data_IF_387451410234
#
_entry.id   IF_387451410234
#
_cell.length_a   1.000
_cell.length_b   1.000
_cell.length_c   1.000
_cell.angle_alpha   90.00
_cell.angle_beta   90.00
_cell.angle_gamma   90.00
#
_symmetry.space_group_name_H-M   'P 1'
#
loop_
_entity.id
_entity.type
_entity.pdbx_description
1 polymer ?
#
# COMPACT_ATOMS: atom_id res chain seq x y z
N UNK A 1 -18.91 -8.04 -22.49
CA UNK A 1 -17.49 -6.93 -22.96
C UNK A 1 -17.91 -5.81 -23.67
N UNK A 2 -17.85 -4.73 -23.65
CA UNK A 2 -17.83 -3.79 -24.59
C UNK A 2 -16.33 -3.20 -25.05
N UNK A 3 -16.12 -3.73 -26.38
CA UNK A 3 -14.78 -3.29 -27.17
C UNK A 3 -14.95 -1.97 -27.43
N UNK A 4 -13.86 -1.52 -26.95
CA UNK A 4 -13.49 -0.05 -27.36
C UNK A 4 -13.26 0.44 -29.10
N UNK A 5 -13.40 1.40 -29.47
CA UNK A 5 -13.15 2.13 -30.99
C UNK A 5 -12.25 3.32 -30.79
N UNK A 6 -11.22 2.98 -31.24
CA UNK A 6 -10.85 4.64 -30.93
C UNK A 6 -10.72 5.55 -31.40
N UNK A 7 -11.07 6.93 -30.71
CA UNK A 7 -11.33 7.87 -30.93
C UNK A 7 -10.28 8.81 -31.28
N UNK A 8 -10.13 10.07 -31.67
CA UNK A 8 -8.72 11.08 -31.55
C UNK A 8 -8.78 11.05 -30.00
N UNK A 9 -7.03 11.46 -29.74
CA UNK A 9 -7.15 11.72 -28.31
C UNK A 9 -6.89 13.10 -28.06
N UNK A 10 -8.06 13.66 -26.91
CA UNK A 10 -7.53 14.56 -26.89
C UNK A 10 -6.69 15.90 -26.08
N UNK A 11 -5.83 14.49 -25.47
CA UNK A 11 -4.63 14.95 -24.88
C UNK A 11 -3.25 15.77 -25.67
N UNK A 12 -2.49 16.07 -24.95
CA UNK A 12 -0.99 16.83 -25.35
C UNK A 12 -0.80 15.50 -25.79
N UNK A 13 -0.47 14.34 -24.78
CA UNK A 13 0.41 13.20 -25.12
C UNK A 13 -0.81 12.72 -26.46
N UNK A 14 0.14 12.34 -27.46
CA UNK A 14 -0.44 11.23 -28.25
C UNK A 14 -0.23 10.02 -28.55
N UNK A 15 -0.05 9.84 -27.28
CA UNK A 15 0.10 7.57 -26.92
C UNK A 15 -1.06 7.58 -26.64
N UNK A 16 -1.01 6.20 -27.06
CA UNK A 16 -2.49 6.12 -27.78
C UNK A 16 -3.05 5.46 -25.93
N UNK A 17 -2.08 5.00 -24.72
CA UNK A 17 -2.63 4.09 -23.93
C UNK A 17 -3.64 5.54 -23.15
N UNK A 18 -3.27 6.95 -23.07
CA UNK A 18 -4.06 8.18 -22.80
C UNK A 18 -5.01 8.35 -23.31
N UNK A 19 -5.21 8.13 -24.49
CA UNK A 19 -6.67 8.22 -25.27
C UNK A 19 -7.37 7.45 -25.11
N UNK A 20 -6.97 6.13 -24.57
CA UNK A 20 -7.32 4.64 -24.07
C UNK A 20 -7.68 5.10 -22.48
N UNK A 21 -7.09 5.43 -21.93
CA UNK A 21 -7.36 6.41 -20.92
C UNK A 21 -8.58 6.85 -20.61
N UNK A 22 -8.45 8.40 -20.91
CA UNK A 22 -9.52 9.17 -21.34
C UNK A 22 -11.01 8.44 -21.88
N UNK A 23 -10.82 7.37 -22.89
CA UNK A 23 -12.25 6.54 -22.91
C UNK A 23 -13.00 5.59 -21.53
N UNK A 24 -12.05 5.55 -21.17
CA UNK A 24 -12.46 4.71 -20.07
C UNK A 24 -13.46 5.57 -18.35
N UNK A 25 -12.36 6.51 -18.86
CA UNK A 25 -13.54 7.59 -17.80
C UNK A 25 -14.53 8.33 -17.97
N UNK A 26 -14.59 8.60 -19.88
CA UNK A 26 -15.73 8.92 -20.07
C UNK A 26 -16.77 7.91 -20.04
N UNK A 27 -16.79 6.36 -20.59
CA UNK A 27 -17.70 5.19 -20.33
C UNK A 27 -17.72 5.22 -19.15
N UNK A 28 -17.22 4.93 -17.91
CA UNK A 28 -17.02 4.43 -16.95
C UNK A 28 -16.80 5.57 -16.04
N UNK A 29 -18.48 6.45 -15.98
CA UNK A 29 -18.37 7.98 -14.73
C UNK A 29 -18.08 7.10 -13.65
N UNK A 30 -18.73 6.26 -13.09
CA UNK A 30 -18.79 5.76 -11.82
C UNK A 30 -18.73 4.57 -11.42
N UNK A 31 -18.41 4.00 -10.58
CA UNK A 31 -18.90 2.63 -9.93
C UNK A 31 -17.38 1.24 -10.27
N UNK A 32 -17.35 0.72 -10.15
CA UNK A 32 -15.93 -0.19 -10.38
C UNK A 32 -16.03 -0.77 -11.93
N UNK A 33 -14.61 -0.58 -12.05
CA UNK A 33 -14.49 -0.96 -13.53
C UNK A 33 -13.17 -1.74 -13.48
N UNK A 34 -13.19 -3.11 -14.10
CA UNK A 34 -12.36 -4.54 -14.15
C UNK A 34 -11.63 -4.25 -15.24
N UNK A 35 -10.25 -3.99 -15.61
CA UNK A 35 -9.29 -3.78 -16.84
C UNK A 35 -8.48 -4.89 -16.47
N UNK A 36 -8.75 -5.94 -16.96
CA UNK A 36 -7.55 -6.79 -17.98
C UNK A 36 -6.41 -6.77 -18.79
N UNK A 37 -5.40 -6.74 -18.35
CA UNK A 37 -4.30 -5.80 -19.04
C UNK A 37 -3.11 -7.13 -18.66
N UNK A 38 -2.38 -7.31 -19.93
CA UNK A 38 -0.88 -7.63 -19.85
C UNK A 38 0.23 -6.84 -19.12
N UNK A 39 0.89 -7.48 -18.31
CA UNK A 39 1.89 -6.80 -17.95
C UNK A 39 2.49 -5.82 -18.82
N UNK A 40 3.23 -4.57 -17.74
CA UNK A 40 4.33 -3.24 -18.81
C UNK A 40 3.16 -2.78 -19.80
N UNK A 41 1.76 -2.77 -20.20
CA UNK A 41 0.65 -2.17 -20.70
C UNK A 41 0.70 -0.60 -20.39
N UNK A 42 1.42 -0.47 -19.54
CA UNK A 42 1.04 1.28 -19.16
C UNK A 42 0.01 1.87 -18.45
N UNK A 43 -0.97 0.85 -18.10
CA UNK A 43 -2.83 1.64 -18.03
C UNK A 43 -2.45 2.07 -16.64
N UNK A 44 -2.01 1.79 -15.84
CA UNK A 44 -2.01 2.43 -14.47
C UNK A 44 -1.24 4.32 -14.60
N UNK A 45 0.18 3.59 -15.65
CA UNK A 45 0.20 5.06 -16.03
C UNK A 45 -0.39 6.19 -16.65
N UNK A 46 -1.66 5.60 -17.43
CA UNK A 46 -2.51 6.27 -18.43
C UNK A 46 -3.43 6.96 -17.65
N UNK A 47 -3.90 5.50 -16.49
CA UNK A 47 -5.16 5.95 -15.92
C UNK A 47 -5.02 7.26 -14.94
N UNK A 48 -3.76 7.19 -14.45
CA UNK A 48 -3.39 8.50 -13.33
C UNK A 48 -3.23 9.77 -14.02
N UNK A 49 -2.49 9.74 -15.04
CA UNK A 49 -1.94 10.74 -15.93
C UNK A 49 -3.30 11.25 -16.19
N UNK A 50 -4.52 10.41 -16.82
CA UNK A 50 -5.87 11.07 -17.31
C UNK A 50 -7.22 11.81 -16.01
N UNK A 51 -6.69 10.69 -14.91
CA UNK A 51 -7.15 11.33 -13.59
C UNK A 51 -6.54 13.17 -13.68
N UNK A 52 -5.28 13.34 -13.44
CA UNK A 52 -4.74 14.36 -13.18
C UNK A 52 -5.46 15.70 -14.18
N UNK A 53 -5.27 15.08 -15.69
CA UNK A 53 -5.86 15.74 -17.08
C UNK A 53 -6.95 16.29 -16.97
N UNK A 54 -8.17 15.77 -15.97
CA UNK A 54 -9.34 16.01 -15.46
C UNK A 54 -9.32 16.76 -14.23
N UNK A 55 -8.07 17.34 -13.86
CA UNK A 55 -8.41 17.68 -12.47
C UNK A 55 -8.83 16.48 -11.34
N UNK A 56 -9.01 15.40 -11.22
CA UNK A 56 -9.99 14.32 -10.87
C UNK A 56 -8.56 13.98 -10.00
N UNK A 57 -8.91 14.28 -8.19
CA UNK A 57 -7.94 13.43 -7.29
C UNK A 57 -8.03 12.36 -7.29
N UNK A 58 -6.47 11.82 -7.00
CA UNK A 58 -7.04 9.69 -7.47
C UNK A 58 -6.25 9.42 -5.82
N UNK A 59 -6.96 8.16 -5.74
CA UNK A 59 -5.28 7.42 -4.94
C UNK A 59 -5.26 6.13 -5.62
N UNK A 60 -4.18 5.91 -5.72
CA UNK A 60 -3.45 4.41 -5.86
C UNK A 60 -2.79 3.49 -5.60
N UNK A 61 -3.22 2.29 -5.08
CA UNK A 61 -3.12 1.23 -4.42
C UNK A 61 -2.05 0.40 -5.53
N UNK A 62 -0.48 -0.01 -4.64
CA UNK A 62 0.28 -0.82 -5.58
C UNK A 62 1.01 -1.60 -4.17
N UNK A 63 1.56 -3.23 -5.03
CA UNK A 63 2.11 -3.72 -4.59
C UNK A 63 2.87 -3.71 -3.68
N UNK A 64 4.06 -2.71 -4.29
CA UNK A 64 5.51 -2.58 -3.53
C UNK A 64 6.10 -0.95 -3.64
N UNK A 65 6.30 -0.40 -2.70
CA UNK A 65 7.30 0.88 -2.33
C UNK A 65 7.69 1.30 -3.54
N UNK A 66 8.67 0.24 -4.16
CA UNK A 66 9.32 0.20 -5.61
C UNK A 66 8.45 0.92 -6.67
N UNK A 67 7.43 0.27 -7.17
CA UNK A 67 6.00 0.85 -7.86
C UNK A 67 5.37 1.88 -7.52
N UNK A 68 5.46 2.25 -6.52
CA UNK A 68 4.73 3.73 -5.81
C UNK A 68 5.78 4.67 -6.85
N UNK A 69 7.16 4.55 -6.32
CA UNK A 69 8.32 5.68 -5.88
C UNK A 69 8.74 5.57 -8.08
N UNK A 70 9.00 4.70 -8.30
CA UNK A 70 9.76 5.30 -9.65
C UNK A 70 8.79 5.06 -10.96
N UNK A 71 7.49 4.15 -10.63
CA UNK A 71 7.01 3.90 -11.63
C UNK A 71 5.48 5.16 -11.62
N UNK A 72 4.89 5.15 -10.29
CA UNK A 72 3.71 6.01 -10.57
C UNK A 72 4.19 7.49 -10.17
N UNK A 73 4.58 7.68 -9.43
CA UNK A 73 5.27 9.28 -9.36
C UNK A 73 6.08 9.61 -10.73
N UNK A 74 6.93 8.92 -10.78
CA UNK A 74 7.59 9.58 -12.11
C UNK A 74 6.75 9.46 -13.28
N UNK A 75 6.24 8.85 -14.12
CA UNK A 75 6.10 8.35 -15.26
C UNK A 75 4.40 8.69 -15.28
N UNK A 76 3.86 8.73 -13.96
CA UNK A 76 2.51 9.57 -14.52
C UNK A 76 2.40 10.78 -14.96
N UNK A 77 3.21 11.66 -14.13
CA UNK A 77 3.55 12.82 -14.01
C UNK A 77 3.94 13.34 -15.51
N UNK A 78 4.98 12.61 -16.28
CA UNK A 78 5.82 12.93 -17.65
C UNK A 78 4.27 12.92 -18.70
N UNK A 79 3.37 12.26 -18.32
CA UNK A 79 2.06 11.52 -19.52
C UNK A 79 1.14 12.74 -19.19
N UNK A 80 0.94 13.26 -18.05
CA UNK A 80 -0.17 14.34 -18.07
C UNK A 80 -0.03 15.60 -18.68
N UNK A 81 -0.90 15.72 -19.15
CA UNK A 81 -0.63 17.58 -19.72
C UNK A 81 -0.10 19.00 -18.73
N UNK A 82 -0.82 18.21 -17.15
CA UNK A 82 -0.05 19.33 -16.01
C UNK A 82 1.30 19.46 -15.89
N UNK A 83 1.72 20.61 -15.73
CA UNK A 83 3.54 20.69 -15.91
C UNK A 83 3.90 20.97 -14.33
N UNK A 84 2.92 20.84 -13.33
CA UNK A 84 3.21 21.33 -12.15
C UNK A 84 1.74 19.82 -10.89
N UNK A 85 1.63 18.62 -11.74
CA UNK A 85 0.82 18.36 -11.09
C UNK A 85 1.97 17.50 -9.55
N UNK A 86 1.39 17.79 -8.41
CA UNK A 86 1.48 17.18 -7.05
C UNK A 86 1.03 15.45 -6.63
N UNK A 87 1.50 14.89 -6.52
CA UNK A 87 1.49 13.57 -6.62
C UNK A 87 1.82 13.13 -4.71
N UNK A 88 1.94 12.52 -3.61
CA UNK A 88 2.61 12.09 -2.86
C UNK A 88 2.20 10.66 -2.63
N UNK A 89 3.62 9.79 -2.32
CA UNK A 89 3.81 8.80 -2.30
C UNK A 89 3.80 8.73 -0.33
N UNK A 90 2.69 7.72 -0.16
CA UNK A 90 3.04 7.60 1.72
C UNK A 90 3.68 6.14 1.81
N UNK A 91 4.67 6.68 2.28
CA UNK A 91 5.32 5.22 2.77
C UNK A 91 5.06 4.48 3.67
N UNK A 92 6.12 3.78 3.56
CA UNK A 92 6.12 2.49 4.66
C UNK A 92 6.23 2.57 6.63
N UNK A 93 5.89 2.39 7.35
CA UNK A 93 5.78 2.94 8.58
C UNK A 93 7.62 2.93 9.30
N UNK A 94 8.18 1.94 8.13
CA UNK A 94 9.94 1.94 8.49
C UNK A 94 10.48 3.31 7.91
N UNK A 95 9.78 3.96 7.17
CA UNK A 95 10.38 5.11 6.90
C UNK A 95 10.01 6.16 7.42
N UNK A 96 9.67 6.18 8.48
CA UNK A 96 9.11 7.10 9.31
C UNK A 96 10.81 7.38 10.24
N UNK A 97 11.11 8.82 10.05
CA UNK A 97 12.55 8.98 10.42
C UNK A 97 13.20 8.29 12.12
N UNK A 98 11.70 8.24 12.88
CA UNK A 98 11.93 7.77 14.32
C UNK A 98 11.93 6.16 14.20
N UNK A 99 11.20 5.32 13.33
CA UNK A 99 11.74 4.28 13.61
C UNK A 99 12.54 3.64 12.53
N UNK A 100 13.29 4.64 11.67
CA UNK A 100 14.42 4.60 10.47
C UNK A 100 15.80 4.23 12.05
N UNK A 101 14.86 5.03 13.32
CA UNK A 101 16.62 5.17 14.50
C UNK A 101 16.12 3.75 15.24
N UNK A 102 14.87 3.34 15.33
CA UNK A 102 14.73 1.82 16.04
C UNK A 102 14.69 0.54 14.98
N UNK A 103 15.05 0.90 13.61
CA UNK A 103 15.41 -0.06 13.21
C UNK A 103 17.04 -0.23 12.74
N UNK A 104 18.10 0.86 13.02
CA UNK A 104 19.12 0.77 13.14
C UNK A 104 19.53 0.04 14.52
N UNK A 105 19.23 0.44 15.76
CA UNK A 105 19.19 0.31 17.36
C UNK A 105 18.79 -1.36 17.04
N UNK A 106 17.91 -1.83 16.36
CA UNK A 106 16.97 -3.72 16.55
C UNK A 106 17.02 -3.61 15.16
N UNK A 107 17.76 -4.12 14.25
CA UNK A 107 17.91 -4.16 13.01
C UNK A 107 16.67 -5.19 12.33
N UNK A 108 16.44 -6.71 13.36
CA UNK A 108 15.44 -7.46 13.35
C UNK A 108 13.96 -6.65 13.22
N UNK A 109 13.16 -5.71 13.20
CA UNK A 109 12.52 -5.00 13.18
C UNK A 109 12.40 -4.30 11.54
N UNK A 110 13.27 -5.07 10.94
CA UNK A 110 12.73 -4.52 9.71
C UNK A 110 12.70 -5.86 8.44
N UNK A 111 12.23 -6.61 9.53
CA UNK A 111 12.12 -8.31 8.88
C UNK A 111 10.38 -7.86 9.36
N UNK A 112 9.81 -7.34 9.96
CA UNK A 112 8.57 -7.07 10.30
C UNK A 112 7.90 -6.80 9.43
N UNK A 113 6.33 -7.03 8.75
CA UNK A 113 5.61 -6.82 7.47
C UNK A 113 5.49 -5.17 7.47
N UNK A 114 4.90 -4.86 9.11
CA UNK A 114 4.45 -3.20 9.30
C UNK A 114 4.97 -2.92 10.38
N UNK A 115 5.37 -1.51 10.91
CA UNK A 115 5.96 -1.18 12.13
C UNK A 115 4.70 -0.61 12.78
N UNK A 116 4.82 -0.51 13.79
CA UNK A 116 3.44 0.76 14.82
C UNK A 116 3.32 1.72 14.02
N UNK A 117 2.23 2.14 14.04
CA UNK A 117 2.08 3.52 14.03
C UNK A 117 1.88 4.45 14.83
N UNK A 118 2.49 5.45 14.74
CA UNK A 118 2.17 6.66 15.51
C UNK A 118 0.93 7.24 15.63
N UNK A 119 0.46 7.33 17.05
CA UNK A 119 -1.16 7.91 18.01
C UNK A 119 -0.87 8.77 17.39
N UNK A 120 -0.16 9.82 17.55
CA UNK A 120 0.17 11.42 16.81
C UNK A 120 1.00 11.82 16.19
N UNK A 121 1.37 12.66 14.60
CA UNK A 121 2.12 12.80 14.06
C UNK A 121 2.53 14.45 14.64
N UNK A 122 1.09 15.24 14.94
CA UNK A 122 0.85 16.67 15.24
C UNK A 122 1.95 16.98 15.79
N UNK A 123 2.44 16.28 16.91
CA UNK A 123 3.55 17.13 17.77
C UNK A 123 5.39 16.91 17.35
N UNK A 124 5.63 16.18 15.97
CA UNK A 124 6.23 14.91 15.84
C UNK A 124 7.50 16.94 15.77
N UNK A 125 8.79 16.97 15.99
CA UNK A 125 9.60 17.53 15.43
C UNK A 125 10.22 17.56 14.21
N UNK A 126 9.57 15.99 13.95
CA UNK A 126 9.68 15.64 12.10
C UNK A 126 8.73 16.19 11.40
N UNK A 127 7.82 16.50 11.61
CA UNK A 127 6.15 16.56 10.79
C UNK A 127 6.81 17.16 9.74
N UNK A 128 7.33 19.04 9.29
CA UNK A 128 7.27 19.27 8.23
C UNK A 128 8.24 18.84 7.39
N UNK A 129 9.34 17.78 7.88
CA UNK A 129 10.06 17.15 6.64
C UNK A 129 9.45 15.94 6.32
N UNK A 130 8.87 15.01 7.32
CA UNK A 130 8.20 13.71 7.35
C UNK A 130 7.57 13.80 5.82
N UNK A 131 7.76 12.34 4.70
CA UNK A 131 7.10 11.87 4.17
C UNK A 131 5.86 11.63 4.53
N UNK A 132 5.78 10.63 5.78
CA UNK A 132 4.31 10.06 5.86
C UNK A 132 3.40 11.42 6.61
N UNK A 133 3.44 12.37 6.98
CA UNK A 133 3.22 13.34 6.99
C UNK A 133 2.20 14.29 6.32
N UNK A 134 3.16 14.41 4.64
CA UNK A 134 3.15 14.99 3.46
C UNK A 134 1.92 14.97 2.77
N UNK A 135 0.75 13.55 3.24
CA UNK A 135 -0.53 13.65 2.57
C UNK A 135 -1.47 14.63 3.46
N UNK A 136 -0.73 15.01 5.16
CA UNK A 136 -2.07 15.59 5.54
C UNK A 136 -1.38 17.11 5.14
N UNK A 137 -0.35 17.97 5.52
CA UNK A 137 0.24 18.68 4.64
C UNK A 137 -0.38 19.55 3.41
N UNK A 138 -0.60 18.31 2.89
CA UNK A 138 -0.53 18.99 1.36
C UNK A 138 -2.00 18.46 0.71
N UNK A 139 -2.94 18.44 1.46
CA UNK A 139 -4.70 17.61 1.38
C UNK A 139 -5.07 17.79 -0.47
N UNK A 140 -4.68 18.93 -0.89
CA UNK A 140 -4.87 19.40 -2.28
C UNK A 140 -3.91 19.01 -3.20
N UNK A 141 -2.62 17.86 -2.77
CA UNK A 141 -2.77 16.93 -4.05
C UNK A 141 -3.39 15.94 -4.84
N UNK A 142 -3.14 16.71 -6.48
CA UNK A 142 -3.71 15.61 -7.70
C UNK A 142 -3.68 13.80 -7.15
N UNK A 143 -2.82 13.31 -6.43
CA UNK A 143 -2.50 12.49 -6.57
C UNK A 143 -1.90 11.77 -5.39
N UNK A 144 -2.72 10.45 -4.62
CA UNK A 144 -1.96 9.77 -3.45
C UNK A 144 -1.43 8.37 -3.56
N UNK A 145 -0.11 8.05 -3.33
CA UNK A 145 0.26 6.69 -3.56
C UNK A 145 0.41 5.71 -2.31
N UNK A 146 -0.29 4.72 -2.40
CA UNK A 146 0.53 3.85 -1.26
C UNK A 146 0.10 2.72 -1.48
N UNK A 147 1.10 1.74 -0.76
CA UNK A 147 1.09 -0.17 -0.68
C UNK A 147 -0.40 -0.34 -0.12
N UNK A 148 -0.50 -1.44 -0.43
CA UNK A 148 -1.43 -2.19 0.26
C UNK A 148 -1.62 -2.49 1.40
N UNK A 149 -0.04 -3.09 1.86
CA UNK A 149 0.10 -2.99 3.41
C UNK A 149 0.05 -1.97 4.15
N UNK A 150 0.15 -0.54 3.49
CA UNK A 150 0.48 0.58 3.99
C UNK A 150 -1.14 0.80 4.11
N UNK A 151 -2.13 0.71 3.20
CA UNK A 151 -3.41 0.59 3.60
C UNK A 151 -4.51 -0.47 4.44
N UNK A 152 -4.03 -1.36 4.48
CA UNK A 152 -3.99 -2.10 5.46
C UNK A 152 -4.09 -1.87 7.15
N UNK A 153 -2.51 -1.31 7.40
CA UNK A 153 -1.46 -1.07 8.44
C UNK A 153 -2.59 0.69 8.91
N UNK A 154 -2.82 1.56 8.32
CA UNK A 154 -3.89 2.64 8.54
C UNK A 154 -4.77 2.32 9.14
N UNK A 155 -5.91 0.96 8.47
CA UNK A 155 -7.51 0.53 8.84
C UNK A 155 -6.97 0.12 9.81
N UNK A 156 -6.44 -0.92 9.87
CA UNK A 156 -5.97 -1.49 11.15
C UNK A 156 -5.58 -0.03 12.82
N UNK A 157 -4.70 0.82 12.43
CA UNK A 157 -4.38 1.44 13.59
C UNK A 157 -5.65 2.16 14.05
N UNK A 158 -6.37 2.67 12.64
CA UNK A 158 -7.41 3.51 12.90
C UNK A 158 -8.68 2.90 13.58
N UNK A 159 -8.92 1.46 13.21
CA UNK A 159 -9.77 0.59 14.06
C UNK A 159 -9.38 0.12 15.46
N UNK A 160 -8.38 -0.10 15.74
CA UNK A 160 -8.27 -0.28 17.36
C UNK A 160 -7.87 0.80 17.87
N UNK A 161 -7.29 2.03 17.67
CA UNK A 161 -7.34 3.16 18.59
C UNK A 161 -8.13 4.64 17.62
N UNK A 162 -8.84 5.05 18.40
CA UNK A 162 -9.63 6.30 18.25
C UNK A 162 -8.57 7.29 18.00
N UNK A 163 -9.02 8.47 17.19
CA UNK A 163 -8.44 9.97 17.40
C UNK A 163 -6.95 9.79 16.66
N UNK A 164 -6.13 9.13 15.75
CA UNK A 164 -4.86 8.34 15.41
C UNK A 164 -4.36 9.23 14.40
N UNK A 165 -3.22 9.63 14.12
CA UNK A 165 -2.71 10.15 12.81
C UNK A 165 -3.63 9.44 11.40
N UNK A 166 -3.37 7.86 11.53
CA UNK A 166 -4.25 6.96 10.72
C UNK A 166 -5.33 7.31 9.98
N UNK A 167 -6.32 7.85 11.12
CA UNK A 167 -7.33 8.38 10.92
C UNK A 167 -7.70 9.23 9.84
N UNK A 168 -6.53 10.57 10.21
CA UNK A 168 -6.99 11.78 9.40
C UNK A 168 -6.16 11.81 7.97
N UNK A 169 -5.20 10.84 7.56
CA UNK A 169 -4.48 10.28 6.17
C UNK A 169 -5.59 9.50 5.90
N UNK A 170 -6.33 8.59 6.70
CA UNK A 170 -7.81 7.74 5.86
C UNK A 170 -9.10 8.89 5.56
N UNK A 171 -9.13 9.91 6.12
CA UNK A 171 -9.99 10.62 5.84
C UNK A 171 -9.57 11.96 4.48
N UNK A 172 -8.11 12.10 4.42
CA UNK A 172 -7.42 12.78 3.26
C UNK A 172 -7.39 11.71 1.92
N UNK A 173 -7.75 10.54 2.27
CA UNK A 173 -7.37 9.80 0.93
C UNK A 173 -9.30 9.66 0.28
N UNK A 174 -9.95 9.62 1.19
CA UNK A 174 -11.44 9.48 1.28
C UNK A 174 -11.97 10.30 0.28
N UNK A 175 -11.70 11.72 0.31
CA UNK A 175 -11.48 12.73 -0.49
C UNK A 175 -11.16 12.88 -2.16
N UNK A 176 -10.88 11.72 -2.42
CA UNK A 176 -10.43 11.03 -3.74
C UNK A 176 -11.40 10.99 -4.78
N UNK A 177 -11.66 11.48 -5.97
CA UNK A 177 -12.53 10.88 -6.52
C UNK A 177 -12.67 9.57 -7.72
N UNK A 178 -11.16 9.31 -7.53
CA UNK A 178 -11.00 8.32 -8.02
C UNK A 178 -10.21 7.21 -7.97
N UNK A 179 -9.89 5.85 -7.39
CA UNK A 179 -9.25 4.85 -6.92
C UNK A 179 -8.98 3.89 -7.64
N UNK A 180 -7.72 3.68 -8.05
CA UNK A 180 -6.68 2.19 -8.84
C UNK A 180 -6.22 1.55 -8.18
N UNK A 181 -6.58 0.63 -8.06
CA UNK A 181 -6.11 -0.53 -7.46
C UNK A 181 -5.40 -1.42 -8.42
N UNK A 182 -4.25 -1.67 -8.57
CA UNK A 182 -2.59 -1.51 -9.61
C UNK A 182 -2.20 -3.34 -8.78
N UNK A 183 -2.23 -4.51 -10.26
CA UNK A 183 -1.96 -5.73 -9.60
C UNK A 183 -3.10 -6.17 -8.45
N UNK A 184 -4.57 -5.83 -8.66
CA UNK A 184 -5.57 -6.26 -7.46
C UNK A 184 -5.72 -7.70 -7.46
N UNK A 185 -4.77 -8.54 -8.35
CA UNK A 185 -4.52 -9.93 -8.26
C UNK A 185 -3.69 -10.36 -6.96
N UNK A 186 -2.95 -9.63 -6.71
CA UNK A 186 -1.94 -9.67 -5.72
C UNK A 186 -2.99 -9.65 -4.14
N UNK A 187 -3.60 -9.18 -3.79
CA UNK A 187 -4.86 -8.94 -2.80
C UNK A 187 -5.42 -10.03 -2.69
N UNK A 188 -6.00 -10.63 -3.92
CA UNK A 188 -7.18 -11.89 -4.28
C UNK A 188 -6.51 -13.15 -3.84
N UNK A 189 -5.05 -13.56 -3.64
CA UNK A 189 -4.23 -14.67 -3.78
C UNK A 189 -3.50 -14.22 -2.43
N UNK A 190 -3.77 -13.74 -1.34
CA UNK A 190 -3.10 -13.42 -0.27
C UNK A 190 -1.36 -13.81 -0.13
N UNK A 191 -0.73 -13.12 0.84
CA UNK A 191 0.73 -12.97 1.27
C UNK A 191 0.84 -14.62 2.04
N UNK A 192 1.38 -15.32 1.23
CA UNK A 192 1.33 -16.35 1.89
C UNK A 192 2.70 -16.81 2.59
N UNK A 193 2.60 -16.51 4.21
CA UNK A 193 3.83 -16.85 4.88
C UNK A 193 4.08 -17.80 5.28
N UNK A 194 5.05 -18.76 5.30
CA UNK A 194 5.52 -20.27 5.37
C UNK A 194 6.48 -20.03 6.45
N UNK A 195 6.33 -21.09 7.31
CA UNK A 195 6.88 -21.27 8.92
C UNK A 195 7.30 -22.85 8.92
N UNK A 196 8.74 -22.56 8.32
CA UNK A 196 9.32 -23.96 8.42
C UNK A 196 8.54 -24.97 9.89
N UNK A 197 8.09 -25.61 9.81
CA UNK A 197 8.30 -26.17 10.82
C UNK A 197 8.33 -27.82 11.25
N UNK A 198 9.36 -28.02 10.48
CA UNK A 198 10.40 -28.84 10.38
C UNK A 198 11.22 -28.87 9.18
N UNK A 199 12.77 -28.74 9.90
CA UNK A 199 14.01 -28.68 8.81
C UNK A 199 14.42 -29.94 7.94
N UNK A 200 13.82 -30.52 6.97
CA UNK A 200 14.29 -31.85 6.71
C UNK A 200 16.56 -31.89 6.51
N UNK A 201 17.30 -30.74 6.16
CA UNK A 201 18.31 -31.30 6.44
C UNK A 201 19.06 -31.15 7.70
N UNK A 202 18.57 -30.40 8.82
CA UNK A 202 19.00 -30.67 9.86
C UNK A 202 17.92 -31.28 11.08
N UNK A 203 17.11 -32.10 10.73
CA UNK A 203 16.22 -33.00 11.57
C UNK A 203 15.57 -31.90 12.58
N UNK A 204 15.37 -30.47 12.56
CA UNK A 204 14.77 -29.46 13.53
C UNK A 204 13.24 -29.58 13.53
N UNK A 205 12.72 -29.59 14.93
CA UNK A 205 11.47 -28.88 14.66
C UNK A 205 11.27 -27.80 15.09
N UNK A 206 10.37 -27.10 14.80
CA UNK A 206 10.45 -25.80 15.00
C UNK A 206 10.47 -25.53 16.67
N UNK A 207 11.23 -24.70 17.25
CA UNK A 207 10.87 -24.63 18.88
C UNK A 207 10.23 -23.99 19.49
N UNK A 208 9.14 -24.00 19.51
CA UNK A 208 7.93 -22.69 20.13
C UNK A 208 8.48 -22.15 21.45
N UNK A 209 8.85 -23.32 22.61
CA UNK A 209 9.48 -22.62 23.97
C UNK A 209 10.17 -21.47 24.07
N UNK A 210 11.17 -21.04 22.64
CA UNK A 210 11.73 -19.71 22.90
C UNK A 210 10.99 -18.60 23.05
N UNK A 211 9.85 -18.50 22.33
CA UNK A 211 8.67 -17.82 22.73
C UNK A 211 7.83 -17.68 23.56
N UNK A 212 8.30 -18.64 25.14
CA UNK A 212 7.52 -18.31 26.22
C UNK A 212 7.70 -17.13 26.97
N UNK A 213 8.82 -16.46 27.02
CA UNK A 213 9.00 -15.24 27.85
C UNK A 213 8.46 -14.22 27.09
N UNK A 214 8.28 -13.80 26.03
CA UNK A 214 7.88 -13.10 25.59
C UNK A 214 5.91 -13.22 24.96
N UNK A 215 5.60 -14.54 25.61
CA UNK A 215 4.05 -14.96 25.19
C UNK A 215 3.15 -14.23 26.91
N UNK A 216 3.86 -13.57 27.94
CA UNK A 216 3.22 -12.94 28.69
C UNK A 216 2.99 -11.27 28.49
N UNK A 217 4.13 -10.59 27.70
CA UNK A 217 3.84 -9.69 27.25
C UNK A 217 2.51 -9.48 25.77
N UNK A 218 2.18 -10.44 25.44
CA UNK A 218 1.94 -10.37 23.98
C UNK A 218 0.52 -11.16 24.00
N UNK A 219 -0.71 -10.95 23.94
CA UNK A 219 -1.68 -11.61 23.88
C UNK A 219 -2.07 -12.49 23.19
N UNK A 220 -1.96 -11.81 21.75
CA UNK A 220 -2.09 -12.04 20.82
C UNK A 220 -1.44 -13.56 20.09
N UNK A 221 0.19 -13.08 20.65
CA UNK A 221 1.10 -13.91 19.88
C UNK A 221 1.28 -15.14 21.23
N UNK A 222 0.79 -15.00 22.34
CA UNK A 222 0.27 -16.34 23.38
C UNK A 222 -0.46 -17.07 22.40
N UNK A 223 -2.18 -16.60 21.99
CA UNK A 223 -2.83 -17.44 21.54
C UNK A 223 -2.30 -18.09 20.16
N UNK A 224 -2.01 -17.52 19.15
CA UNK A 224 -1.27 -18.22 18.16
C UNK A 224 -0.27 -19.16 18.24
N UNK A 225 0.69 -18.93 19.41
CA UNK A 225 1.82 -19.91 19.47
C UNK A 225 1.02 -21.12 20.02
N UNK A 226 -0.29 -21.03 21.15
CA UNK A 226 -0.90 -22.16 22.18
C UNK A 226 -1.82 -22.71 21.09
N UNK A 227 -2.32 -21.96 20.02
CA UNK A 227 -3.09 -22.71 19.08
C UNK A 227 -1.79 -23.84 17.81
N UNK A 228 -0.78 -22.95 17.58
CA UNK A 228 -0.19 -23.37 16.87
C UNK A 228 0.50 -24.84 17.60
N UNK A 229 1.14 -24.95 18.48
CA UNK A 229 1.57 -25.82 19.28
C UNK A 229 0.68 -27.02 19.54
N UNK A 230 -0.51 -26.47 19.53
CA UNK A 230 -1.93 -27.77 19.52
C UNK A 230 -1.84 -28.75 18.48
N UNK A 231 -2.11 -28.34 17.21
CA UNK A 231 -1.35 -28.48 15.93
C UNK A 231 -0.21 -29.54 15.46
N UNK A 232 0.90 -28.75 16.22
CA UNK A 232 1.94 -29.77 16.18
C UNK A 232 2.22 -31.01 17.01
N UNK A 233 0.97 -30.59 18.04
CA UNK A 233 1.34 -32.05 19.08
C UNK A 233 0.06 -33.14 18.58
N UNK A 234 -0.91 -33.01 17.96
CA UNK A 234 -1.95 -33.66 17.58
C UNK A 234 -0.99 -34.38 16.03
N UNK A 235 -0.06 -33.71 15.61
CA UNK A 235 0.84 -34.24 14.41
C UNK A 235 1.74 -35.37 14.63
N UNK A 236 2.26 -35.33 15.79
CA UNK A 236 3.51 -35.74 16.31
C UNK A 236 2.70 -37.10 17.05
N UNK A 237 1.46 -37.57 16.88
CA UNK A 237 0.99 -38.75 17.16
C UNK A 237 0.69 -40.11 16.47
N UNK A 238 1.10 -40.38 15.38
CA UNK A 238 1.57 -41.48 14.45
C UNK A 238 2.81 -42.46 14.51
#
# INVERSE_FOLDING_TARGET
>A
MVQLTLTQNPRMSQDKRIGIANQIYDQFVSGPCIIYKTTRAGATISLLAESMNRNEKFVCLVPTNRIATNTVIKDSKKYSDLDNAVVIRVPANKECLKNELLCEKYPDLRQLPVLPIADSCFECDEFDKCLITAVVRKPDANGIVLTYKKIAALQLASHLRPNTYAEEVLKVLEKSKNLILDEIHEIQFGDITSVTVYNDTSFDIVNLEKYISIMTDFDYLRRVITQFSLIMKDNTAL
#
